data_IF_363665741065
#
_entry.id   IF_363665741065
#
_cell.length_a   1.000
_cell.length_b   1.000
_cell.length_c   1.000
_cell.angle_alpha   90.00
_cell.angle_beta   90.00
_cell.angle_gamma   90.00
#
_symmetry.space_group_name_H-M   'P 1'
#
loop_
_entity.id
_entity.type
_entity.pdbx_description
1 polymer ?
#
# COMPACT_ATOMS: atom_id res chain seq x y z
N UNK A 1 39.41 -30.69 -22.45
CA UNK A 1 39.03 -29.73 -21.48
C UNK A 1 37.68 -29.96 -20.91
N UNK A 2 36.99 -31.04 -20.08
CA UNK A 2 35.59 -31.23 -19.66
C UNK A 2 35.11 -30.14 -18.87
N UNK A 3 34.14 -29.35 -19.68
CA UNK A 3 33.21 -28.52 -19.13
C UNK A 3 32.50 -29.12 -17.80
N UNK A 4 32.75 -28.35 -16.50
CA UNK A 4 32.10 -28.72 -15.12
C UNK A 4 30.70 -28.51 -15.61
N UNK A 5 30.16 -29.55 -14.60
CA UNK A 5 28.68 -29.95 -14.84
C UNK A 5 28.05 -28.58 -13.21
N UNK A 6 27.29 -27.56 -13.65
CA UNK A 6 26.64 -26.94 -12.79
C UNK A 6 26.60 -25.51 -12.91
N UNK A 7 27.00 -24.99 -14.07
CA UNK A 7 27.44 -24.01 -14.37
C UNK A 7 26.04 -23.30 -15.24
N UNK A 8 24.77 -22.83 -14.56
CA UNK A 8 23.33 -22.29 -15.36
C UNK A 8 24.00 -21.24 -16.05
N UNK A 9 23.72 -21.72 -17.29
CA UNK A 9 24.06 -20.53 -18.00
C UNK A 9 23.28 -19.35 -18.04
N UNK A 10 23.87 -17.92 -18.03
CA UNK A 10 22.90 -17.14 -17.89
C UNK A 10 22.68 -16.59 -18.48
N UNK A 11 23.15 -16.52 -19.60
CA UNK A 11 22.89 -16.01 -21.16
C UNK A 11 21.67 -16.67 -21.77
N UNK A 12 21.29 -17.87 -21.97
CA UNK A 12 20.07 -18.88 -22.06
C UNK A 12 19.10 -18.26 -21.08
N UNK A 13 18.68 -18.21 -19.78
CA UNK A 13 17.93 -17.19 -18.30
C UNK A 13 17.81 -16.28 -18.51
N UNK A 14 18.64 -15.45 -19.34
CA UNK A 14 18.00 -13.95 -20.26
C UNK A 14 16.98 -13.81 -21.04
N UNK A 15 17.48 -14.83 -22.51
CA UNK A 15 16.99 -15.01 -23.53
C UNK A 15 15.19 -15.93 -23.08
N UNK A 16 15.43 -16.34 -22.18
CA UNK A 16 13.98 -17.28 -21.77
C UNK A 16 13.42 -16.07 -21.04
N UNK A 17 13.63 -15.52 -20.01
CA UNK A 17 13.52 -14.17 -19.65
C UNK A 17 12.56 -13.35 -20.09
N UNK A 18 13.19 -13.25 -21.67
CA UNK A 18 13.27 -11.76 -22.18
C UNK A 18 11.71 -12.28 -23.20
N UNK A 19 11.75 -13.55 -23.80
CA UNK A 19 10.81 -14.45 -24.25
C UNK A 19 9.77 -14.39 -23.68
N UNK A 20 9.21 -14.72 -22.31
CA UNK A 20 8.40 -14.58 -21.43
C UNK A 20 7.07 -13.98 -21.93
N UNK A 21 5.86 -14.23 -22.10
CA UNK A 21 4.84 -13.20 -22.52
C UNK A 21 4.23 -12.55 -20.78
N UNK A 22 4.12 -11.42 -21.76
CA UNK A 22 4.31 -10.06 -20.95
C UNK A 22 2.31 -10.67 -20.03
N UNK A 23 2.38 -10.85 -18.84
CA UNK A 23 1.40 -10.97 -18.04
C UNK A 23 1.09 -9.57 -18.43
N UNK A 24 -0.59 -9.40 -18.81
CA UNK A 24 -1.08 -8.39 -18.52
C UNK A 24 -2.15 -7.89 -17.61
N UNK A 25 -1.72 -7.48 -16.80
CA UNK A 25 -2.70 -6.62 -15.30
C UNK A 25 -4.16 -5.71 -16.26
N UNK A 26 -4.90 -6.98 -15.84
CA UNK A 26 -6.03 -6.19 -16.65
C UNK A 26 -6.47 -5.08 -15.96
N UNK A 27 -6.77 -3.95 -16.65
CA UNK A 27 -7.74 -2.90 -15.95
C UNK A 27 -8.49 -2.86 -15.54
N UNK A 28 -8.71 -2.60 -13.84
CA UNK A 28 -9.38 -2.81 -13.48
C UNK A 28 -10.41 -1.61 -13.88
N UNK A 29 -11.29 -1.56 -14.66
CA UNK A 29 -12.07 -0.66 -15.16
C UNK A 29 -13.12 -0.21 -13.45
N UNK A 30 -12.63 1.37 -13.30
CA UNK A 30 -13.74 1.50 -12.34
C UNK A 30 -14.89 2.12 -12.45
N UNK A 31 -15.60 1.53 -12.84
CA UNK A 31 -17.21 1.95 -13.02
C UNK A 31 -16.97 3.09 -11.60
N UNK A 32 -17.46 4.24 -12.49
CA UNK A 32 -17.59 5.70 -11.60
C UNK A 32 -19.19 5.39 -10.92
N UNK A 33 -19.15 4.52 -9.72
CA UNK A 33 -20.60 4.88 -8.39
C UNK A 33 -21.17 5.96 -8.08
N UNK A 34 -22.48 6.08 -9.23
CA UNK A 34 -23.18 7.79 -8.46
C UNK A 34 -22.02 7.93 -6.44
N UNK A 35 -22.24 9.11 -6.59
CA UNK A 35 -21.88 9.83 -5.21
C UNK A 35 -23.35 9.28 -4.32
N UNK A 36 -23.67 8.78 -3.46
CA UNK A 36 -24.59 9.01 -2.78
C UNK A 36 -24.30 9.62 -1.51
N UNK A 37 -25.00 10.41 -0.39
CA UNK A 37 -25.62 11.68 0.24
C UNK A 37 -24.51 10.27 1.51
N UNK A 38 -23.57 11.24 1.76
CA UNK A 38 -23.09 10.17 2.90
C UNK A 38 -21.64 9.76 2.49
N UNK A 39 -21.20 10.68 1.38
CA UNK A 39 -19.45 10.14 0.81
C UNK A 39 -18.82 10.47 1.57
N UNK A 40 -17.01 9.90 1.46
CA UNK A 40 -16.10 10.67 2.03
C UNK A 40 -15.48 11.67 1.43
N UNK A 41 -14.50 12.77 1.61
CA UNK A 41 -13.65 13.72 0.60
C UNK A 41 -12.43 13.25 1.71
N UNK A 42 -11.70 13.72 0.40
CA UNK A 42 -10.08 13.71 0.39
C UNK A 42 -9.76 15.08 0.84
N UNK A 43 -8.98 15.19 1.80
CA UNK A 43 -8.51 16.12 2.53
C UNK A 43 -7.28 15.92 2.69
N UNK A 44 -6.19 17.28 2.50
CA UNK A 44 -4.86 17.51 2.78
C UNK A 44 -4.44 18.16 4.30
N UNK A 45 -3.89 17.31 5.16
CA UNK A 45 -3.62 18.00 5.94
C UNK A 45 -2.31 18.01 6.40
N UNK A 46 -2.05 19.35 6.96
CA UNK A 46 0.04 19.28 7.33
C UNK A 46 0.05 19.40 9.01
N UNK A 47 -0.16 18.42 9.43
CA UNK A 47 0.24 18.24 10.77
C UNK A 47 1.78 18.13 11.24
N UNK A 48 2.03 18.45 12.50
CA UNK A 48 3.73 19.46 12.75
C UNK A 48 3.89 17.67 12.56
N UNK A 49 5.47 17.87 12.24
CA UNK A 49 6.40 16.67 12.31
C UNK A 49 6.26 15.14 13.67
N UNK A 50 6.28 16.58 14.83
CA UNK A 50 6.57 15.20 16.11
C UNK A 50 5.03 14.93 16.21
N UNK A 51 3.65 15.67 16.03
CA UNK A 51 2.78 14.90 15.90
C UNK A 51 2.14 13.88 14.64
N UNK A 52 2.69 14.05 13.77
CA UNK A 52 2.75 12.65 12.86
C UNK A 52 3.51 11.33 13.15
N UNK A 53 4.78 11.83 14.13
CA UNK A 53 5.34 10.53 14.41
C UNK A 53 4.74 10.13 15.11
N UNK A 54 3.92 10.53 16.32
CA UNK A 54 3.06 9.70 17.65
C UNK A 54 1.49 9.51 16.79
N UNK A 55 1.35 9.47 15.81
CA UNK A 55 0.16 8.97 14.96
C UNK A 55 0.84 7.83 14.31
N UNK A 56 1.93 7.74 13.64
CA UNK A 56 2.84 6.55 13.05
C UNK A 56 2.81 5.49 14.31
N UNK A 57 3.48 6.26 15.59
CA UNK A 57 3.36 5.10 16.49
C UNK A 57 2.19 4.04 17.00
N UNK A 58 0.99 4.71 17.20
CA UNK A 58 -0.45 4.58 17.68
C UNK A 58 -1.03 3.28 16.31
N UNK A 59 -0.58 4.43 15.18
CA UNK A 59 -1.17 2.79 13.61
C UNK A 59 -0.31 1.87 13.92
N UNK A 60 0.76 1.71 14.10
CA UNK A 60 2.12 0.55 14.22
C UNK A 60 1.27 -0.23 15.47
N UNK A 61 0.92 0.15 16.68
CA UNK A 61 0.71 -0.18 17.74
C UNK A 61 -0.68 -1.21 17.78
N UNK A 62 -1.75 -0.35 17.03
CA UNK A 62 -3.00 -1.32 16.67
C UNK A 62 -3.38 -1.73 15.23
N UNK A 63 -1.89 -1.51 14.66
CA UNK A 63 -1.59 -2.86 13.65
C UNK A 63 -1.62 -3.96 14.40
N UNK A 64 -0.83 -3.79 15.63
CA UNK A 64 -0.36 -5.56 16.22
C UNK A 64 -1.67 -6.16 16.73
N UNK A 65 -2.82 -4.71 17.42
CA UNK A 65 -3.55 -5.82 17.97
C UNK A 65 -4.69 -5.57 17.06
N UNK A 66 -5.16 -5.18 16.25
CA UNK A 66 -6.10 -6.01 15.01
C UNK A 66 -6.05 -6.47 14.45
N UNK A 67 -4.58 -7.05 14.24
CA UNK A 67 -4.23 -7.81 13.51
C UNK A 67 -4.14 -7.58 11.54
N UNK A 68 -4.69 -6.47 11.48
CA UNK A 68 -4.52 -5.62 10.49
C UNK A 68 -3.84 -4.37 10.27
N UNK A 69 -3.24 -4.01 9.16
CA UNK A 69 -2.39 -2.54 8.77
C UNK A 69 -3.95 -1.77 9.08
N UNK A 70 -3.43 -0.25 10.13
CA UNK A 70 -3.74 -0.16 10.31
C UNK A 70 -3.18 1.89 9.92
N UNK A 71 -3.65 2.50 8.74
CA UNK A 71 -3.01 3.47 8.51
C UNK A 71 -2.97 5.12 9.68
N UNK A 72 -1.94 5.54 9.29
CA UNK A 72 -1.66 6.51 10.02
C UNK A 72 -3.03 8.05 9.88
N UNK A 73 -3.50 7.88 8.77
CA UNK A 73 -4.38 8.59 8.24
C UNK A 73 -5.99 8.11 8.80
N UNK A 74 -6.03 6.84 9.21
CA UNK A 74 -7.79 6.43 9.86
C UNK A 74 -7.26 6.89 11.83
N UNK A 75 -5.94 7.08 11.84
CA UNK A 75 -5.94 7.25 13.51
C UNK A 75 -6.08 8.96 13.40
N UNK A 76 -5.90 9.75 12.60
CA UNK A 76 -5.71 11.19 12.75
C UNK A 76 -7.40 11.68 12.42
N UNK A 77 -7.87 10.90 11.23
CA UNK A 77 -9.39 10.94 11.20
C UNK A 77 -10.85 10.71 12.24
N UNK A 78 -9.95 9.79 13.48
CA UNK A 78 -10.51 9.28 14.48
C UNK A 78 -10.45 10.13 15.53
N UNK A 79 -9.17 10.96 15.38
CA UNK A 79 -9.15 12.05 16.29
C UNK A 79 -10.09 13.22 16.16
N UNK A 80 -10.32 13.46 14.90
CA UNK A 80 -10.56 14.79 14.44
C UNK A 80 -12.49 14.26 14.53
N UNK A 81 -13.09 13.17 14.36
CA UNK A 81 -14.23 12.88 14.77
C UNK A 81 -14.60 12.99 16.56
N UNK A 82 -13.54 12.13 17.02
CA UNK A 82 -13.65 12.91 18.29
C UNK A 82 -13.90 14.13 19.12
N UNK A 83 -12.79 14.78 18.51
CA UNK A 83 -12.87 16.21 18.68
C UNK A 83 -14.08 17.17 18.05
N UNK A 84 -14.95 16.60 17.10
CA UNK A 84 -15.92 17.07 16.69
C UNK A 84 -17.09 17.10 17.33
N UNK A 85 -16.76 15.81 18.57
CA UNK A 85 -17.91 15.34 19.61
C UNK A 85 -17.93 16.20 20.51
N UNK A 86 -17.04 16.49 21.10
CA UNK A 86 -16.72 17.54 22.40
C UNK A 86 -17.42 18.99 21.98
#
# INVERSE_FOLDING_TARGET
MKAAKGITDLASTLIAAASAPLVTTQALKVEKKPAGEGGTMQMTLRPLRSLYARYVDKAAERSKVEGRSVSVQEIMLEVLEKGAKA
#
